data_IF_235717937685
#
_entry.id   IF_235717937685
#
_cell.length_a   1.000
_cell.length_b   1.000
_cell.length_c   1.000
_cell.angle_alpha   90.00
_cell.angle_beta   90.00
_cell.angle_gamma   90.00
#
_symmetry.space_group_name_H-M   'P 1'
#
loop_
_entity.id
_entity.type
_entity.pdbx_description
1 polymer ?
#
# COMPACT_ATOMS: atom_id res chain seq x y z
N UNK A 1 -15.40 21.53 -21.16
CA UNK A 1 -15.36 21.15 -21.15
C UNK A 1 -15.05 20.22 -20.71
N UNK A 2 -14.71 19.69 -20.36
CA UNK A 2 -14.76 19.21 -20.04
C UNK A 2 -13.90 18.44 -19.91
N UNK A 3 -13.51 17.74 -19.89
CA UNK A 3 -13.08 17.85 -19.51
C UNK A 3 -13.11 17.37 -18.99
N UNK A 4 -13.16 16.59 -18.17
CA UNK A 4 -12.91 15.55 -17.59
C UNK A 4 -12.80 14.57 -17.48
N UNK A 5 -12.78 14.41 -17.64
CA UNK A 5 -12.83 13.46 -17.75
C UNK A 5 -12.01 12.58 -17.41
N UNK A 6 -11.79 12.48 -17.32
CA UNK A 6 -11.06 11.15 -17.21
C UNK A 6 -10.54 10.90 -16.29
N UNK A 7 -10.39 11.50 -15.85
CA UNK A 7 -10.16 10.90 -15.22
C UNK A 7 -10.35 10.71 -14.24
N UNK A 8 -11.13 10.51 -14.01
CA UNK A 8 -11.32 9.44 -13.18
C UNK A 8 -11.20 8.44 -12.95
N UNK A 9 -10.37 7.80 -14.01
CA UNK A 9 -10.26 6.31 -13.35
C UNK A 9 -9.55 5.53 -12.00
N UNK A 10 -8.89 7.00 -11.53
CA UNK A 10 -7.93 6.65 -10.56
C UNK A 10 -8.28 8.01 -9.60
N UNK A 11 -8.93 7.54 -8.33
CA UNK A 11 -8.97 8.63 -7.54
C UNK A 11 -8.02 8.34 -6.28
N UNK A 12 -6.39 8.74 -5.59
CA UNK A 12 -5.77 8.77 -5.05
C UNK A 12 -6.11 9.45 -4.28
N UNK A 13 -6.96 10.23 -3.65
CA UNK A 13 -7.78 10.21 -2.00
C UNK A 13 -7.89 8.99 -1.39
N UNK A 14 -7.44 9.27 -0.39
CA UNK A 14 -7.87 8.14 1.04
C UNK A 14 -9.33 8.11 1.36
N UNK A 15 -10.17 6.94 1.36
CA UNK A 15 -10.76 7.23 1.44
C UNK A 15 -10.95 7.01 3.25
N UNK A 16 -12.03 7.08 4.09
CA UNK A 16 -11.71 6.22 5.27
C UNK A 16 -11.48 5.11 5.60
N UNK A 17 -11.79 4.37 4.84
CA UNK A 17 -11.25 2.78 4.91
C UNK A 17 -10.08 2.66 4.66
N UNK A 18 -9.74 3.18 3.47
CA UNK A 18 -7.99 3.55 3.50
C UNK A 18 -6.99 3.93 5.03
N UNK A 19 -7.78 4.98 5.16
CA UNK A 19 -7.42 5.30 6.71
C UNK A 19 -6.94 4.37 7.74
N UNK A 20 -8.16 3.53 7.64
CA UNK A 20 -8.52 2.54 9.10
C UNK A 20 -7.52 1.62 8.28
N UNK A 21 -7.31 1.07 7.57
CA UNK A 21 -5.83 -0.02 6.58
C UNK A 21 -4.76 0.25 6.95
N UNK A 22 -4.38 1.72 7.14
CA UNK A 22 -3.15 2.54 7.05
C UNK A 22 -2.12 2.07 8.56
N UNK A 23 -3.60 2.72 9.71
CA UNK A 23 -3.28 2.61 10.90
C UNK A 23 -3.16 1.57 11.68
N UNK A 24 -3.90 0.57 10.95
CA UNK A 24 -3.84 -1.07 11.36
C UNK A 24 -2.44 -1.36 11.04
N UNK A 25 -2.18 -2.03 9.22
CA UNK A 25 -0.70 -2.03 9.05
C UNK A 25 0.39 -1.07 10.03
N UNK A 26 0.16 0.51 10.22
CA UNK A 26 1.38 0.88 10.90
C UNK A 26 1.93 0.66 12.45
N UNK A 27 0.42 -0.11 13.11
CA UNK A 27 0.78 -0.60 14.12
C UNK A 27 1.17 -1.88 13.99
N UNK A 28 0.60 -2.64 13.24
CA UNK A 28 1.17 -4.29 13.36
C UNK A 28 3.13 -3.94 12.82
N UNK A 29 3.52 -3.55 11.88
CA UNK A 29 4.70 -3.13 11.42
C UNK A 29 5.21 -2.43 12.64
N UNK A 30 4.91 -1.67 13.63
CA UNK A 30 5.75 -0.90 15.12
C UNK A 30 5.48 -1.89 15.62
N UNK A 31 4.86 -3.06 15.92
CA UNK A 31 4.69 -3.85 16.70
C UNK A 31 5.66 -4.87 16.68
N UNK A 32 5.92 -5.23 15.38
CA UNK A 32 7.07 -6.19 14.86
C UNK A 32 8.69 -5.50 14.35
N UNK A 33 8.65 -3.80 14.25
CA UNK A 33 9.98 -3.54 14.31
C UNK A 33 10.41 -3.41 13.28
N UNK A 34 9.39 -3.12 12.20
CA UNK A 34 9.44 -3.42 10.71
C UNK A 34 9.63 -2.41 10.65
N UNK A 35 10.41 -1.51 9.65
CA UNK A 35 11.10 -0.28 9.23
C UNK A 35 10.69 -0.05 7.65
N UNK A 36 10.95 -0.92 6.87
CA UNK A 36 11.23 -1.20 5.22
C UNK A 36 9.97 -2.45 5.17
N UNK A 37 9.23 -1.98 3.96
CA UNK A 37 7.89 -3.07 4.25
C UNK A 37 7.44 -3.28 3.00
N UNK A 38 5.97 -3.98 2.29
CA UNK A 38 6.25 -4.08 1.27
C UNK A 38 4.64 -4.89 1.28
N UNK A 39 4.19 -4.99 -0.15
CA UNK A 39 2.63 -5.27 -0.01
C UNK A 39 2.69 -6.84 0.63
N UNK A 40 3.83 -7.73 0.23
CA UNK A 40 4.05 -9.04 1.37
C UNK A 40 3.48 -8.81 2.90
N UNK A 41 4.04 -7.63 3.92
CA UNK A 41 3.84 -7.61 4.66
C UNK A 41 2.51 -7.39 5.00
N UNK A 42 1.73 -7.08 4.45
CA UNK A 42 -0.03 -6.23 4.37
C UNK A 42 -0.86 -7.65 4.36
N UNK A 43 -0.49 -8.58 3.31
CA UNK A 43 -0.46 -9.62 3.14
C UNK A 43 -0.73 -10.56 4.38
N UNK A 44 0.75 -10.68 4.85
CA UNK A 44 1.27 -11.06 5.85
C UNK A 44 0.76 -11.52 6.61
N UNK A 45 -0.34 -9.51 6.99
CA UNK A 45 -0.94 -9.68 8.35
C UNK A 45 -2.71 -9.85 8.20
N UNK A 46 -3.07 -10.42 6.90
CA UNK A 46 -4.04 -10.42 5.99
C UNK A 46 -5.15 -9.09 5.93
N UNK A 47 -4.46 -8.37 5.60
CA UNK A 47 -5.23 -6.38 5.61
C UNK A 47 -5.42 -6.76 4.31
N UNK A 48 -5.20 -7.45 3.36
CA UNK A 48 -5.86 -7.49 1.77
C UNK A 48 -6.82 -7.95 2.09
N UNK A 49 -7.85 -8.63 3.01
CA UNK A 49 -9.47 -9.05 3.21
C UNK A 49 -10.18 -7.82 3.23
N UNK A 50 -9.90 -6.95 3.77
CA UNK A 50 -10.07 -5.64 3.49
C UNK A 50 -10.12 -4.82 2.64
N UNK A 51 -9.77 -4.98 1.32
CA UNK A 51 -9.72 -4.39 0.23
C UNK A 51 -10.49 -5.08 -0.84
N UNK A 52 -11.57 -4.43 -1.51
CA UNK A 52 -12.84 -4.75 -1.93
C UNK A 52 -12.10 -5.53 -3.75
N UNK A 53 -11.40 -5.12 -4.05
CA UNK A 53 -10.86 -5.42 -5.43
C UNK A 53 -9.48 -5.89 -4.88
N UNK A 54 -8.99 -7.47 -4.79
CA UNK A 54 -7.90 -7.99 -4.47
C UNK A 54 -6.85 -8.42 -5.45
N UNK A 55 -7.19 -8.46 -6.57
CA UNK A 55 -6.35 -8.05 -7.80
C UNK A 55 -5.62 -6.66 -7.98
N UNK A 56 -6.54 -5.42 -7.93
CA UNK A 56 -5.51 -4.29 -8.21
C UNK A 56 -5.57 -3.61 -7.11
N UNK A 57 -6.48 -3.66 -5.80
CA UNK A 57 -6.40 -3.00 -4.92
C UNK A 57 -5.24 -2.66 -3.83
N UNK A 58 -4.66 -3.58 -3.40
CA UNK A 58 -3.29 -3.77 -2.82
C UNK A 58 -2.47 -2.34 -3.42
N UNK A 59 -2.07 -3.16 -4.97
CA UNK A 59 -1.46 -2.11 -5.43
C UNK A 59 -2.08 -0.37 -5.54
N UNK A 60 -3.13 -0.20 -6.18
CA UNK A 60 -3.47 0.88 -6.01
C UNK A 60 -3.41 1.54 -4.15
N UNK A 61 -3.96 0.73 -3.43
CA UNK A 61 -3.74 1.16 -2.02
C UNK A 61 -2.25 2.12 -1.41
N UNK A 62 -1.60 0.93 -1.86
CA UNK A 62 0.22 1.77 -1.69
C UNK A 62 0.59 3.03 -2.67
N UNK A 63 -0.33 3.10 -3.71
CA UNK A 63 0.01 4.04 -4.81
C UNK A 63 -0.47 4.59 -4.18
N UNK A 64 -2.02 5.18 -3.51
CA UNK A 64 -2.25 6.02 -2.90
C UNK A 64 -1.60 6.44 -1.44
N UNK A 65 -0.85 5.95 -1.19
CA UNK A 65 -0.35 5.86 0.23
C UNK A 65 0.80 6.91 -0.34
N UNK A 66 1.89 6.56 -1.48
CA UNK A 66 2.62 7.33 -1.94
C UNK A 66 2.20 8.58 -2.29
N UNK A 67 1.10 8.60 -3.09
CA UNK A 67 0.94 10.13 -3.58
C UNK A 67 -0.12 10.99 -2.41
N UNK A 68 -0.47 10.60 -1.18
CA UNK A 68 -0.96 11.28 -0.01
C UNK A 68 0.47 11.57 0.81
N UNK A 69 1.66 11.14 0.44
CA UNK A 69 2.83 11.02 1.18
C UNK A 69 3.13 10.63 2.66
N UNK A 70 2.50 9.47 2.45
CA UNK A 70 2.34 8.63 3.95
C UNK A 70 3.51 7.80 3.88
N UNK A 71 4.09 7.28 2.68
CA UNK A 71 5.05 6.30 2.34
C UNK A 71 5.87 7.02 1.39
N UNK A 72 6.92 6.23 1.22
CA UNK A 72 8.15 6.66 0.52
C UNK A 72 8.12 5.36 -0.18
N UNK A 73 8.84 5.40 -1.36
CA UNK A 73 9.26 4.13 -2.12
C UNK A 73 10.82 4.16 -1.97
N UNK A 74 11.41 2.64 -1.67
CA UNK A 74 12.81 3.05 -1.39
C UNK A 74 13.64 1.82 -2.07
N UNK A 75 13.03 0.73 -2.61
CA UNK A 75 14.04 -0.34 -3.01
C UNK A 75 12.56 -1.30 -3.75
N UNK A 76 13.56 -2.59 -4.10
CA UNK A 76 12.96 -3.97 -4.52
C UNK A 76 13.55 -4.79 -3.74
N UNK A 77 12.49 -5.82 -3.61
CA UNK A 77 12.51 -7.07 -3.19
C UNK A 77 12.09 -8.14 -3.59
N UNK A 78 13.01 -9.35 -3.95
CA UNK A 78 11.99 -10.54 -4.21
C UNK A 78 10.89 -10.52 -3.40
N UNK A 79 9.73 -11.32 -3.82
CA UNK A 79 8.17 -11.27 -2.90
C UNK A 79 8.17 -12.57 -2.45
N UNK A 80 8.40 -12.81 -0.76
CA UNK A 80 8.64 -13.73 -0.16
C UNK A 80 7.26 -14.79 -0.09
N UNK A 81 6.19 -14.76 -1.08
CA UNK A 81 5.03 -15.37 -0.48
C UNK A 81 5.06 -16.03 -2.30
N UNK A 82 4.85 -17.27 -1.45
CA UNK A 82 4.44 -18.33 -2.72
C UNK A 82 3.84 -18.26 -4.06
N UNK A 83 3.11 -16.71 -3.75
CA UNK A 83 1.91 -16.86 -4.78
C UNK A 83 2.42 -15.85 -5.56
N UNK A 84 3.50 -15.48 -5.35
CA UNK A 84 3.99 -14.37 -6.13
C UNK A 84 5.14 -14.61 -6.97
N UNK A 85 5.66 -15.79 -6.48
CA UNK A 85 6.82 -16.55 -7.25
C UNK A 85 7.72 -16.27 -7.60
N UNK A 86 8.50 -15.42 -6.70
CA UNK A 86 9.96 -14.29 -6.80
C UNK A 86 9.75 -13.11 -7.76
N UNK A 87 8.77 -12.60 -7.94
CA UNK A 87 8.12 -11.51 -8.61
C UNK A 87 8.98 -10.14 -7.92
N UNK A 88 9.94 -9.58 -8.27
CA UNK A 88 9.97 -8.02 -7.58
C UNK A 88 9.08 -7.40 -7.24
N UNK A 89 8.87 -6.79 -6.03
CA UNK A 89 7.82 -5.86 -5.74
C UNK A 89 8.35 -4.86 -4.94
N UNK A 90 8.10 -3.65 -4.94
CA UNK A 90 8.15 -2.69 -4.49
C UNK A 90 8.90 -2.91 -2.65
N UNK A 91 10.13 -1.97 -2.10
CA UNK A 91 9.78 -1.85 -0.63
C UNK A 91 9.38 -0.40 -0.67
N UNK A 92 8.83 -0.11 0.69
CA UNK A 92 8.31 1.10 1.13
C UNK A 92 8.88 1.56 2.88
N UNK A 93 9.00 2.94 3.19
CA UNK A 93 8.87 3.52 4.78
C UNK A 93 7.87 4.08 4.79
N UNK A 94 7.92 4.75 6.01
CA UNK A 94 7.15 5.59 6.11
C UNK A 94 7.71 7.20 6.20
N UNK A 95 7.01 7.67 5.80
CA UNK A 95 7.88 9.19 5.61
C UNK A 95 7.25 9.61 6.94
N UNK A 96 8.55 10.38 7.16
CA UNK A 96 8.77 11.17 8.85
C UNK A 96 7.79 12.78 8.10
N UNK A 97 7.03 12.70 9.23
CA UNK A 97 6.09 14.34 9.11
C UNK A 97 6.86 15.22 9.86
N UNK A 98 6.87 16.32 8.86
CA UNK A 98 8.24 17.68 8.76
C UNK A 98 7.35 18.68 10.08
#
# INVERSE_FOLDING_TARGET
MTSQAPLSRFDSRLTSKDEMNLKAFKTLLEKDNITIFSSDDFRRYQLDRFINDPQHGIGAFFSKLVKNRKVEHVGYKASDLESNHSHTIKTYRWRLEA
#
